data_IF_780433722697
#
_entry.id   IF_780433722697
#
_cell.length_a   1.000
_cell.length_b   1.000
_cell.length_c   1.000
_cell.angle_alpha   90.00
_cell.angle_beta   90.00
_cell.angle_gamma   90.00
#
_symmetry.space_group_name_H-M   'P 1'
#
loop_
_entity.id
_entity.type
_entity.pdbx_description
1 polymer ?
#
# COMPACT_ATOMS: atom_id res chain seq x y z
N UNK A 1 4.46 6.21 22.45
CA UNK A 1 3.46 6.23 21.69
C UNK A 1 3.59 5.22 20.37
N UNK A 2 4.67 4.87 19.77
CA UNK A 2 5.15 3.98 18.49
C UNK A 2 4.69 2.28 18.79
N UNK A 3 4.16 1.39 18.27
CA UNK A 3 4.19 -0.09 18.95
C UNK A 3 4.60 -0.73 17.49
N UNK A 4 5.60 -1.99 17.45
CA UNK A 4 5.62 -2.99 16.99
C UNK A 4 4.46 -2.93 15.84
N UNK A 5 4.90 -3.27 14.39
CA UNK A 5 3.91 -3.11 13.77
C UNK A 5 2.81 -2.10 12.99
N UNK A 6 3.35 -1.28 13.77
CA UNK A 6 2.56 0.10 12.92
C UNK A 6 3.57 0.57 11.47
N UNK A 7 2.49 1.21 11.18
CA UNK A 7 3.06 1.68 9.54
C UNK A 7 3.29 3.18 9.93
N UNK A 8 4.85 3.69 9.46
CA UNK A 8 5.03 5.25 9.40
C UNK A 8 6.38 5.23 8.37
N UNK A 9 5.70 6.64 7.87
CA UNK A 9 6.64 7.41 6.62
C UNK A 9 7.81 8.13 7.63
N UNK A 10 9.35 7.52 7.41
CA UNK A 10 10.55 7.94 7.94
C UNK A 10 11.04 9.12 6.62
N UNK A 11 11.67 10.22 7.14
CA UNK A 11 11.97 11.19 6.31
C UNK A 11 13.42 10.78 7.04
N UNK A 12 15.09 11.05 6.35
CA UNK A 12 15.99 11.23 7.03
C UNK A 12 17.16 11.39 6.03
N UNK A 13 18.02 10.76 6.63
CA UNK A 13 19.69 10.35 5.92
C UNK A 13 20.29 9.39 5.79
N UNK A 14 21.01 8.82 4.72
CA UNK A 14 21.62 7.45 5.00
C UNK A 14 22.63 8.15 5.99
N UNK A 15 23.32 7.22 6.80
CA UNK A 15 24.23 7.28 7.38
C UNK A 15 25.17 5.97 7.28
N UNK A 16 26.61 5.46 7.22
CA UNK A 16 27.38 4.78 7.34
C UNK A 16 28.38 4.14 8.23
N UNK A 17 28.37 3.98 8.78
CA UNK A 17 29.12 3.30 9.88
C UNK A 17 29.93 2.22 10.15
N UNK A 18 31.05 2.29 11.08
CA UNK A 18 31.74 0.90 11.25
C UNK A 18 32.76 0.83 12.55
N UNK A 19 32.46 -0.05 12.98
CA UNK A 19 32.85 0.41 14.64
C UNK A 19 33.52 -1.36 14.62
N UNK A 20 34.54 -2.00 15.54
CA UNK A 20 35.02 -3.33 16.21
C UNK A 20 35.04 -4.02 17.15
N UNK A 21 34.50 -5.11 16.85
CA UNK A 21 34.25 -5.84 18.13
C UNK A 21 34.53 -7.19 18.01
N UNK A 22 35.55 -7.84 18.99
CA UNK A 22 36.42 -9.33 19.50
C UNK A 22 37.08 -8.80 17.97
N UNK A 23 37.72 -7.62 17.24
CA UNK A 23 39.10 -7.81 16.55
C UNK A 23 38.20 -7.93 15.42
N UNK A 24 36.80 -8.37 15.08
CA UNK A 24 36.19 -7.91 13.48
C UNK A 24 35.61 -6.33 13.78
N UNK A 25 35.92 -5.81 12.57
CA UNK A 25 35.35 -4.72 11.85
C UNK A 25 33.99 -5.20 11.63
N UNK A 26 33.16 -4.49 12.12
CA UNK A 26 31.49 -4.55 11.31
C UNK A 26 31.35 -3.34 11.15
N UNK A 27 29.93 -3.28 9.79
CA UNK A 27 29.91 -2.27 9.26
C UNK A 27 28.25 -2.08 9.60
N UNK A 28 27.83 -0.99 9.79
CA UNK A 28 26.44 -0.54 10.08
C UNK A 28 25.68 0.10 8.75
N UNK A 29 24.99 0.27 8.36
CA UNK A 29 23.80 1.58 7.26
C UNK A 29 22.46 1.80 8.53
N UNK A 30 22.70 2.79 8.65
CA UNK A 30 21.74 3.17 9.18
C UNK A 30 21.10 4.60 8.61
N UNK A 31 19.46 4.75 9.02
CA UNK A 31 18.56 6.16 8.90
C UNK A 31 18.93 6.99 9.75
N UNK A 32 19.07 8.23 9.65
CA UNK A 32 18.99 8.88 10.98
C UNK A 32 17.84 10.07 10.36
N UNK A 33 16.73 9.70 11.47
CA UNK A 33 15.30 10.53 10.50
C UNK A 33 15.65 11.59 11.25
N UNK A 34 14.78 12.49 10.42
CA UNK A 34 14.66 14.07 10.56
C UNK A 34 13.19 14.33 10.74
N UNK A 35 12.22 13.41 10.12
CA UNK A 35 10.87 13.30 10.23
C UNK A 35 10.36 12.33 10.33
N UNK A 36 8.97 11.94 11.23
CA UNK A 36 8.08 10.99 11.17
C UNK A 36 6.79 11.25 10.99
N UNK A 37 5.80 10.37 10.15
CA UNK A 37 4.68 10.52 9.92
C UNK A 37 4.36 9.32 10.29
N UNK A 38 3.10 9.37 11.14
CA UNK A 38 2.11 7.71 11.36
C UNK A 38 1.06 7.86 10.27
N UNK A 39 1.36 6.74 9.97
CA UNK A 39 0.31 6.00 8.87
C UNK A 39 -0.90 4.86 8.90
N UNK A 40 -2.11 5.31 8.72
CA UNK A 40 -3.30 4.11 9.38
C UNK A 40 -2.98 3.46 7.63
N UNK A 41 -2.88 2.04 8.11
CA UNK A 41 -3.52 0.99 7.38
C UNK A 41 -4.46 1.03 6.88
N UNK A 42 -4.82 1.15 5.56
CA UNK A 42 -6.44 1.21 5.09
C UNK A 42 -7.09 -0.10 5.16
N UNK A 43 -7.91 -0.20 6.60
CA UNK A 43 -8.81 -1.59 6.69
C UNK A 43 -9.63 -1.83 5.33
N UNK A 44 -8.90 -3.21 4.52
CA UNK A 44 -9.57 -3.38 3.97
C UNK A 44 -11.41 -4.25 4.42
N UNK A 45 -11.39 -4.16 5.69
CA UNK A 45 -12.70 -4.50 6.52
C UNK A 45 -13.97 -3.58 6.89
N UNK A 46 -14.17 -2.37 5.75
CA UNK A 46 -15.01 -1.35 6.33
C UNK A 46 -15.26 -1.10 5.01
N UNK A 47 -16.63 -2.43 4.61
CA UNK A 47 -17.33 -2.37 4.28
C UNK A 47 -18.76 -2.06 4.92
N UNK A 48 -19.39 -0.60 5.01
CA UNK A 48 -20.17 -0.33 6.28
C UNK A 48 -21.59 -0.79 5.13
N UNK A 49 -21.60 -2.55 5.70
CA UNK A 49 -23.28 -2.72 5.21
C UNK A 49 -24.17 -2.04 5.47
N UNK A 50 -24.63 -0.37 5.08
CA UNK A 50 -25.71 -0.02 4.98
C UNK A 50 -25.88 0.76 3.33
N UNK A 51 -26.19 -0.67 2.69
CA UNK A 51 -27.41 -0.64 1.46
C UNK A 51 -28.44 -1.08 2.10
N UNK A 52 -29.47 0.07 2.67
CA UNK A 52 -30.83 0.32 2.84
C UNK A 52 -31.20 -0.14 1.02
N UNK A 53 -31.67 -1.76 1.21
CA UNK A 53 -32.43 -1.73 -0.15
C UNK A 53 -33.50 -0.97 -0.38
N UNK A 54 -33.82 -0.10 -1.56
CA UNK A 54 -34.56 0.61 -1.69
C UNK A 54 -34.90 0.07 -3.01
N UNK A 55 -35.80 -1.11 -3.65
CA UNK A 55 -36.23 -1.59 -4.11
C UNK A 55 -36.92 -1.07 -5.03
N UNK A 56 -36.63 -0.22 -6.35
CA UNK A 56 -37.21 0.17 -6.80
C UNK A 56 -37.00 -0.35 -8.47
N UNK A 57 -38.30 -0.96 -8.97
CA UNK A 57 -37.70 -2.42 -10.43
C UNK A 57 -37.83 -1.51 -11.50
N UNK A 58 -36.63 -2.06 -11.94
CA UNK A 58 -35.90 -1.47 -13.94
C UNK A 58 -36.49 -2.47 -14.40
N UNK A 59 -37.73 -1.95 -15.40
CA UNK A 59 -38.20 -2.73 -16.27
C UNK A 59 -37.38 -2.17 -17.39
N UNK A 60 -36.89 -3.09 -18.21
CA UNK A 60 -36.52 -3.21 -19.56
C UNK A 60 -35.58 -4.25 -19.81
N UNK A 61 -35.95 -4.87 -20.92
CA UNK A 61 -35.36 -6.34 -21.46
C UNK A 61 -33.70 -6.57 -21.61
N UNK A 62 -33.19 -7.11 -22.73
CA UNK A 62 -31.57 -7.80 -22.73
C UNK A 62 -31.42 -7.22 -24.18
N UNK A 63 -30.62 -6.92 -24.69
CA UNK A 63 -29.74 -7.14 -25.90
C UNK A 63 -28.45 -7.15 -25.91
N UNK A 64 -27.90 -8.77 -26.22
CA UNK A 64 -26.51 -8.89 -26.29
C UNK A 64 -25.56 -8.24 -27.36
N UNK A 65 -24.44 -7.35 -27.63
CA UNK A 65 -23.78 -7.07 -28.63
C UNK A 65 -22.41 -7.64 -28.43
N UNK A 66 -21.57 -8.61 -28.53
CA UNK A 66 -20.21 -8.71 -28.48
C UNK A 66 -19.74 -7.89 -29.62
N UNK A 67 -18.22 -7.59 -29.09
CA UNK A 67 -16.72 -7.79 -29.72
C UNK A 67 -16.58 -6.41 -29.83
N UNK A 68 -15.12 -5.86 -29.39
CA UNK A 68 -14.36 -5.22 -29.15
C UNK A 68 -13.11 -5.91 -28.10
N UNK A 69 -12.25 -6.75 -27.95
CA UNK A 69 -11.27 -6.38 -29.47
C UNK A 69 -9.98 -5.61 -28.84
N UNK A 70 -8.94 -7.50 -28.42
CA UNK A 70 -7.16 -6.75 -28.71
C UNK A 70 -7.05 -5.56 -27.94
N UNK A 71 -7.14 -5.51 -26.66
CA UNK A 71 -6.23 -4.28 -26.28
C UNK A 71 -5.20 -5.27 -25.08
N UNK A 72 -5.01 -6.08 -24.56
CA UNK A 72 -4.16 -6.75 -23.86
C UNK A 72 -3.33 -7.50 -23.92
N UNK A 73 -3.16 -7.61 -25.41
CA UNK A 73 -1.86 -7.54 -26.08
C UNK A 73 -1.01 -6.85 -26.86
N UNK A 74 -1.22 -5.98 -26.26
CA UNK A 74 -0.16 -4.44 -26.93
C UNK A 74 0.26 -3.65 -25.72
N UNK A 75 0.74 -4.11 -24.34
CA UNK A 75 1.17 -3.34 -23.88
C UNK A 75 3.26 -4.12 -23.28
N UNK A 76 3.44 -3.14 -23.89
CA UNK A 76 5.07 -3.56 -23.83
C UNK A 76 5.42 -3.38 -22.63
N UNK A 77 6.46 -4.18 -21.84
CA UNK A 77 6.98 -4.36 -21.03
C UNK A 77 8.52 -3.29 -20.85
#
# INVERSE_FOLDING_TARGET
YLSKGQVVYIEGRIHYNSYEKEGVKRYTTDIIGSNMQMLSRRDDSTAPSDRKYDTAPPSTEPSPEPAEGDIEDDLPF
#
